data_IF_802700665939
#
_entry.id   IF_802700665939
#
_cell.length_a   1.000
_cell.length_b   1.000
_cell.length_c   1.000
_cell.angle_alpha   90.00
_cell.angle_beta   90.00
_cell.angle_gamma   90.00
#
_symmetry.space_group_name_H-M   'P 1'
#
loop_
_entity.id
_entity.type
_entity.pdbx_description
1 polymer ?
#
# COMPACT_ATOMS: atom_id res chain seq x y z
N UNK A 1 -10.72 17.03 -4.59
CA UNK A 1 -11.38 16.19 -5.50
C UNK A 1 -10.26 15.09 -6.13
N UNK A 2 -10.53 13.57 -5.24
CA UNK A 2 -10.16 12.77 -5.82
C UNK A 2 -10.16 12.33 -7.40
N UNK A 3 -9.04 11.90 -7.97
CA UNK A 3 -9.33 11.64 -9.63
C UNK A 3 -9.87 10.39 -9.89
N UNK A 4 -10.64 10.24 -10.79
CA UNK A 4 -11.63 8.84 -11.14
C UNK A 4 -10.62 7.78 -11.11
N UNK A 5 -9.46 8.16 -11.91
CA UNK A 5 -8.86 6.96 -11.96
C UNK A 5 -7.71 6.38 -10.80
N UNK A 6 -7.91 7.01 -9.67
CA UNK A 6 -6.44 6.93 -8.62
C UNK A 6 -5.67 6.68 -8.89
N UNK A 7 -5.01 7.15 -9.95
CA UNK A 7 -3.73 6.39 -10.78
C UNK A 7 -2.51 6.81 -9.70
N UNK A 8 -2.93 8.35 -8.57
CA UNK A 8 -1.86 8.51 -7.63
C UNK A 8 -1.69 7.75 -6.16
N UNK A 9 -3.31 7.27 -6.48
CA UNK A 9 -3.43 6.54 -5.16
C UNK A 9 -2.53 4.74 -5.38
N UNK A 10 -3.09 4.34 -6.57
CA UNK A 10 -2.12 3.20 -7.07
C UNK A 10 -0.65 3.67 -7.07
N UNK A 11 0.04 4.42 -7.64
CA UNK A 11 0.86 4.67 -7.83
C UNK A 11 1.85 4.75 -5.90
N UNK A 12 1.42 5.36 -5.03
CA UNK A 12 1.84 5.32 -3.31
C UNK A 12 1.97 4.06 -3.07
N UNK A 13 0.56 3.48 -3.23
CA UNK A 13 0.37 1.92 -2.65
C UNK A 13 1.66 0.91 -3.70
N UNK A 14 2.11 1.29 -5.13
CA UNK A 14 2.79 0.11 -5.66
C UNK A 14 4.29 0.44 -5.02
N UNK A 15 4.79 2.14 -4.28
CA UNK A 15 5.45 2.73 -3.66
C UNK A 15 6.40 1.72 -2.63
N UNK A 16 5.08 1.65 -1.66
CA UNK A 16 4.85 1.46 -0.63
C UNK A 16 5.38 -0.02 -0.50
N UNK A 17 4.97 -1.01 -1.54
CA UNK A 17 5.51 -2.34 -2.16
C UNK A 17 6.80 -2.23 -2.13
N UNK A 18 7.21 -1.80 -3.05
CA UNK A 18 8.63 -1.52 -3.19
C UNK A 18 9.39 -1.01 -2.32
N UNK A 19 8.76 -0.21 -1.52
CA UNK A 19 10.20 -0.43 0.10
C UNK A 19 9.56 -1.23 1.13
N UNK A 20 8.74 -1.98 0.88
CA UNK A 20 8.67 -3.27 2.14
C UNK A 20 9.32 -4.30 1.49
N UNK A 21 9.40 -4.63 -0.09
CA UNK A 21 10.71 -5.75 -0.26
C UNK A 21 12.41 -5.20 0.04
N UNK A 22 12.52 -4.18 0.05
CA UNK A 22 13.72 -3.68 0.66
C UNK A 22 14.21 -3.67 1.83
N UNK A 23 12.89 -3.04 3.02
CA UNK A 23 13.06 -3.30 4.66
C UNK A 23 12.84 -4.03 5.08
N UNK A 24 12.35 -5.62 4.50
CA UNK A 24 11.45 -6.60 4.90
C UNK A 24 10.85 -7.60 3.99
N UNK A 25 11.95 -7.92 3.15
CA UNK A 25 11.48 -9.13 2.22
C UNK A 25 11.15 -10.45 2.91
N UNK A 26 10.87 -10.92 3.65
CA UNK A 26 10.26 -11.34 4.64
C UNK A 26 8.49 -11.47 4.95
N UNK A 27 8.34 -10.28 5.29
CA UNK A 27 7.39 -9.77 5.23
C UNK A 27 6.40 -9.67 3.58
N UNK A 28 7.00 -9.11 2.81
CA UNK A 28 6.88 -8.82 1.27
C UNK A 28 6.45 -9.89 0.55
N UNK A 29 7.41 -11.13 0.99
CA UNK A 29 6.87 -13.04 0.46
C UNK A 29 5.50 -13.54 1.13
N UNK A 30 5.80 -13.10 2.44
CA UNK A 30 4.34 -13.22 3.08
C UNK A 30 2.87 -12.53 2.51
N UNK A 31 3.21 -11.35 2.04
CA UNK A 31 2.06 -10.60 1.88
C UNK A 31 1.70 -11.19 0.10
N UNK A 32 2.95 -11.46 -0.36
CA UNK A 32 2.02 -12.04 -1.76
C UNK A 32 1.63 -13.65 -1.56
N UNK A 33 1.88 -14.62 -0.73
CA UNK A 33 1.73 -16.06 -0.17
C UNK A 33 0.09 -15.75 0.25
N UNK A 34 -0.37 -14.22 0.43
CA UNK A 34 -1.38 -13.93 0.83
C UNK A 34 -2.34 -13.54 0.18
N UNK A 35 -1.88 -13.46 -1.07
CA UNK A 35 -2.38 -12.47 -2.60
C UNK A 35 -2.42 -10.61 -1.56
N UNK A 36 -2.35 -10.37 -0.90
CA UNK A 36 -2.31 -8.83 -0.11
C UNK A 36 -0.69 -8.31 -0.97
N UNK A 37 -0.58 -7.94 -1.89
CA UNK A 37 1.02 -8.09 -2.67
C UNK A 37 0.80 -6.56 -2.75
N UNK A 38 -0.98 -6.29 -3.17
CA UNK A 38 -1.19 -4.83 -3.80
C UNK A 38 -1.30 -3.54 -2.86
N UNK A 39 -1.18 -3.81 -1.70
CA UNK A 39 -1.50 -3.19 -0.23
C UNK A 39 -2.61 -2.65 -0.13
N UNK A 40 -3.29 -3.10 -1.00
CA UNK A 40 -5.13 -2.48 -0.59
C UNK A 40 -5.50 -2.47 0.94
N UNK A 41 -4.80 -2.88 1.99
CA UNK A 41 -5.44 -2.70 3.12
C UNK A 41 -5.02 -1.50 3.95
N UNK A 42 -3.73 -0.43 3.32
CA UNK A 42 -2.96 0.78 3.41
C UNK A 42 -4.18 1.48 2.55
N UNK A 43 -4.56 1.55 1.83
CA UNK A 43 -5.66 2.06 1.13
C UNK A 43 -6.38 3.50 1.88
N UNK A 44 -6.76 3.18 2.82
CA UNK A 44 -6.79 4.24 3.71
C UNK A 44 -6.10 5.17 4.66
N UNK A 45 -5.32 3.94 4.97
CA UNK A 45 -3.98 4.73 5.16
C UNK A 45 -3.22 6.18 4.53
N UNK A 46 -3.45 5.72 3.86
CA UNK A 46 -3.03 6.55 2.64
C UNK A 46 -3.77 7.98 2.09
N UNK A 47 -5.09 7.16 2.26
CA UNK A 47 -6.02 7.89 1.46
C UNK A 47 -6.45 9.46 2.98
N UNK A 48 -6.31 9.04 4.24
CA UNK A 48 -6.41 10.08 4.86
C UNK A 48 -5.36 10.58 5.53
N UNK A 49 -4.07 10.04 5.04
CA UNK A 49 -2.85 10.05 6.02
C UNK A 49 -3.04 9.85 7.51
N UNK A 50 -3.13 8.41 8.12
CA UNK A 50 -3.23 7.56 9.22
C UNK A 50 -3.87 8.43 9.82
N UNK A 51 -5.09 8.95 9.96
CA UNK A 51 -5.73 9.95 10.70
C UNK A 51 -7.13 9.02 11.20
N UNK A 52 -7.14 7.92 11.18
CA UNK A 52 -8.03 6.83 11.27
C UNK A 52 -7.66 5.63 12.07
N UNK A 53 -6.04 5.86 12.13
CA UNK A 53 -5.23 4.86 12.94
C UNK A 53 -4.46 5.41 13.98
N UNK A 54 -4.48 6.72 14.34
CA UNK A 54 -3.68 7.53 15.46
C UNK A 54 -4.88 8.45 16.16
#
# INVERSE_FOLDING_TARGET
NFDIDQAGMKQQLQQLQQLLELVSPALARHLVAKDAHNMYFCFRWLLVWFKREF
#
